data_IF_306733493789
#
_entry.id   IF_306733493789
#
_cell.length_a   1.000
_cell.length_b   1.000
_cell.length_c   1.000
_cell.angle_alpha   90.00
_cell.angle_beta   90.00
_cell.angle_gamma   90.00
#
_symmetry.space_group_name_H-M   'P 1'
#
loop_
_entity.id
_entity.type
_entity.pdbx_description
1 polymer ?
#
# COMPACT_ATOMS: atom_id res chain seq x y z
N UNK A 1 -17.76 -7.76 6.95
CA UNK A 1 -16.13 -8.01 7.10
C UNK A 1 -15.74 -8.04 5.63
N UNK A 2 -14.25 -8.31 5.33
CA UNK A 2 -13.61 -8.95 4.58
C UNK A 2 -12.91 -9.76 5.38
N UNK A 3 -12.72 -10.80 4.34
CA UNK A 3 -11.70 -12.07 4.17
C UNK A 3 -10.22 -11.55 3.57
N UNK A 4 -9.21 -11.25 4.82
CA UNK A 4 -7.67 -10.76 4.40
C UNK A 4 -7.22 -11.59 4.34
N UNK A 5 -6.80 -11.93 2.54
CA UNK A 5 -5.41 -12.77 2.12
C UNK A 5 -4.47 -12.11 2.79
N UNK A 6 -3.42 -12.03 3.72
CA UNK A 6 -2.28 -11.43 3.61
C UNK A 6 -1.48 -11.76 3.69
N UNK A 7 -0.42 -13.11 4.13
CA UNK A 7 0.64 -13.42 4.32
C UNK A 7 1.10 -14.14 2.95
N UNK A 8 2.69 -13.81 2.47
CA UNK A 8 3.35 -14.36 1.04
C UNK A 8 2.47 -13.75 0.25
N UNK A 9 2.19 -14.60 -1.37
CA UNK A 9 1.31 -14.62 -2.82
C UNK A 9 0.36 -15.53 -2.31
N UNK A 10 -1.21 -14.58 -2.55
CA UNK A 10 -2.24 -15.64 -1.93
C UNK A 10 -2.91 -15.84 -3.38
N UNK A 11 -1.90 -15.67 -4.14
CA UNK A 11 -2.36 -16.26 -6.14
C UNK A 11 -1.52 -17.18 -6.33
N UNK A 12 -0.29 -17.68 -5.62
CA UNK A 12 0.73 -18.72 -6.09
C UNK A 12 0.10 -20.05 -5.64
N UNK A 13 -0.63 -20.30 -6.40
CA UNK A 13 -1.36 -21.89 -6.51
C UNK A 13 -1.67 -21.83 -7.75
N UNK A 14 -2.28 -23.06 -8.14
CA UNK A 14 -3.67 -24.09 -9.03
C UNK A 14 -4.89 -23.03 -8.79
N UNK A 15 -5.63 -22.65 -10.08
CA UNK A 15 -6.90 -21.93 -9.75
C UNK A 15 -7.71 -22.91 -8.59
N UNK A 16 -8.11 -23.58 -8.91
CA UNK A 16 -8.95 -25.14 -8.38
C UNK A 16 -8.69 -25.03 -6.74
N UNK A 17 -7.15 -24.88 -6.24
CA UNK A 17 -7.03 -24.43 -4.84
C UNK A 17 -6.99 -23.37 -4.55
N UNK A 18 -7.32 -22.55 -5.29
CA UNK A 18 -7.67 -20.89 -5.04
C UNK A 18 -9.09 -20.66 -4.91
N UNK A 19 -9.63 -21.68 -5.77
CA UNK A 19 -11.39 -21.43 -5.71
C UNK A 19 -11.79 -21.95 -4.40
N UNK A 20 -11.23 -22.91 -3.99
CA UNK A 20 -11.73 -23.61 -2.70
C UNK A 20 -11.36 -22.38 -1.63
N UNK A 21 -10.31 -22.00 -1.57
CA UNK A 21 -10.30 -21.38 -0.11
C UNK A 21 -10.79 -19.93 -0.18
N UNK A 22 -11.15 -19.70 -1.52
CA UNK A 22 -11.63 -18.29 -1.74
C UNK A 22 -13.29 -18.65 -1.65
N UNK A 23 -13.74 -19.39 -1.87
CA UNK A 23 -15.67 -19.80 -1.52
C UNK A 23 -15.81 -20.12 -0.09
N UNK A 24 -14.66 -20.99 0.38
CA UNK A 24 -14.40 -21.25 2.36
C UNK A 24 -15.22 -19.60 2.70
N UNK A 25 -14.24 -18.81 2.69
CA UNK A 25 -13.57 -17.84 3.15
C UNK A 25 -14.93 -16.88 2.67
N UNK A 26 -15.83 -17.22 1.96
CA UNK A 26 -16.60 -16.74 1.36
C UNK A 26 -18.28 -17.11 2.39
N UNK A 27 -17.93 -18.22 2.38
CA UNK A 27 -19.30 -18.91 2.72
C UNK A 27 -19.29 -18.79 4.39
N UNK A 28 -19.02 -17.93 5.09
CA UNK A 28 -19.28 -17.04 6.25
C UNK A 28 -19.90 -15.96 5.86
N UNK A 29 -21.24 -15.80 6.49
CA UNK A 29 -22.27 -14.88 6.09
C UNK A 29 -21.75 -13.30 6.52
N UNK A 30 -21.11 -12.79 7.51
CA UNK A 30 -20.78 -11.71 7.93
C UNK A 30 -19.38 -11.45 6.60
N UNK A 31 -18.91 -12.46 5.65
CA UNK A 31 -18.08 -12.13 4.99
C UNK A 31 -18.46 -11.74 3.70
N UNK A 32 -18.35 -10.25 2.89
CA UNK A 32 -18.75 -9.35 2.12
C UNK A 32 -17.97 -9.48 1.01
N UNK A 33 -16.71 -9.81 1.23
CA UNK A 33 -15.79 -9.83 0.31
C UNK A 33 -14.17 -10.32 0.82
N UNK A 34 -13.35 -10.17 -0.52
CA UNK A 34 -12.36 -10.47 -0.10
C UNK A 34 -10.87 -9.42 -0.36
N UNK A 35 -9.86 -9.19 0.53
CA UNK A 35 -9.06 -8.64 0.25
C UNK A 35 -7.64 -9.46 -0.15
N UNK A 36 -6.77 -9.47 -0.99
CA UNK A 36 -6.23 -10.28 -1.68
C UNK A 36 -4.59 -10.06 -1.74
N UNK A 37 -3.86 -10.23 -0.63
CA UNK A 37 -2.27 -9.76 -1.02
C UNK A 37 -1.16 -10.60 -1.65
N UNK A 38 -1.00 -9.92 -3.29
CA UNK A 38 -0.05 -10.94 -3.39
C UNK A 38 1.10 -10.53 -4.31
N UNK A 39 1.82 -10.84 -4.93
CA UNK A 39 2.87 -10.41 -6.01
C UNK A 39 2.35 -9.93 -7.15
N UNK A 40 2.72 -9.34 -8.34
CA UNK A 40 2.28 -8.97 -9.85
C UNK A 40 3.08 -10.22 -10.45
N UNK A 41 3.97 -10.88 -10.25
CA UNK A 41 3.65 -11.54 -11.35
C UNK A 41 3.51 -12.81 -10.62
N UNK A 42 2.82 -13.15 -9.63
CA UNK A 42 1.77 -14.45 -9.35
C UNK A 42 0.47 -13.96 -9.86
N UNK A 43 -0.11 -12.94 -10.56
CA UNK A 43 -0.95 -13.05 -11.37
C UNK A 43 -0.82 -13.37 -12.56
N UNK A 44 -2.15 -13.86 -13.37
CA UNK A 44 -2.57 -14.71 -14.45
C UNK A 44 -4.12 -14.41 -15.06
N UNK A 45 -3.97 -14.64 -15.98
CA UNK A 45 -5.75 -14.61 -16.78
C UNK A 45 -6.87 -15.23 -16.56
N UNK A 46 -6.43 -16.35 -16.07
CA UNK A 46 -7.05 -17.28 -15.50
C UNK A 46 -7.53 -17.75 -14.20
N UNK A 47 -6.37 -16.70 -13.17
CA UNK A 47 -6.98 -16.20 -11.58
C UNK A 47 -8.00 -15.04 -12.01
N UNK A 48 -7.64 -14.11 -12.43
CA UNK A 48 -8.44 -12.75 -12.48
C UNK A 48 -9.94 -13.51 -13.35
N UNK A 49 -9.83 -14.53 -14.18
CA UNK A 49 -11.35 -15.16 -14.59
C UNK A 49 -11.82 -15.73 -12.77
N UNK A 50 -11.41 -16.04 -11.97
CA UNK A 50 -11.83 -16.71 -10.78
C UNK A 50 -11.84 -15.89 -10.07
N UNK A 51 -11.41 -14.60 -9.80
CA UNK A 51 -11.62 -13.25 -9.02
C UNK A 51 -12.71 -12.57 -9.71
N UNK A 52 -12.55 -12.63 -10.83
CA UNK A 52 -14.32 -11.32 -11.87
C UNK A 52 -14.90 -12.50 -11.24
N UNK A 53 -15.51 -13.51 -11.34
CA UNK A 53 -17.09 -14.88 -11.14
C UNK A 53 -17.36 -14.10 -9.84
N UNK A 54 -16.14 -14.48 -8.80
CA UNK A 54 -16.26 -14.13 -7.57
C UNK A 54 -17.02 -12.69 -6.77
N UNK A 55 -16.86 -11.64 -7.84
CA UNK A 55 -16.94 -10.43 -8.05
C UNK A 55 -17.97 -9.95 -8.71
N UNK A 56 -19.00 -10.72 -8.96
CA UNK A 56 -20.16 -10.53 -9.81
C UNK A 56 -21.32 -10.77 -7.83
N UNK A 57 -20.68 -11.31 -7.14
CA UNK A 57 -21.66 -11.03 -5.77
C UNK A 57 -20.73 -10.84 -4.72
N UNK A 58 -19.89 -10.50 -4.62
CA UNK A 58 -18.62 -9.69 -3.74
C UNK A 58 -17.36 -8.68 -4.01
N UNK A 59 -17.15 -7.64 -3.08
CA UNK A 59 -16.21 -7.05 -3.29
C UNK A 59 -14.76 -8.04 -3.38
N UNK A 60 -14.46 -7.72 -4.30
CA UNK A 60 -12.89 -7.75 -4.75
C UNK A 60 -11.80 -6.94 -4.65
N UNK A 61 -10.83 -7.34 -3.80
CA UNK A 61 -9.33 -6.72 -3.92
C UNK A 61 -8.52 -7.12 -4.49
N UNK A 62 -7.33 -6.67 -4.98
CA UNK A 62 -5.93 -7.22 -5.37
C UNK A 62 -5.17 -6.64 -4.64
N UNK A 63 -4.51 -6.64 -3.34
CA UNK A 63 -3.16 -5.82 -3.38
C UNK A 63 -2.20 -6.16 -3.73
N UNK A 64 -0.96 -5.14 -4.24
CA UNK A 64 0.07 -5.63 -5.01
C UNK A 64 1.42 -5.17 -4.06
N UNK A 65 1.66 -6.04 -3.94
CA UNK A 65 3.22 -5.57 -3.22
C UNK A 65 4.27 -4.99 -4.01
N UNK A 66 3.86 -3.54 -5.04
CA UNK A 66 5.01 -2.59 -5.42
C UNK A 66 6.11 -2.83 -4.85
N UNK A 67 6.19 -2.49 -3.49
CA UNK A 67 7.11 -1.70 -2.73
C UNK A 67 7.66 -0.63 -3.25
N UNK A 68 8.45 -0.49 -4.57
CA UNK A 68 9.16 0.51 -5.19
C UNK A 68 8.80 0.60 -7.05
N UNK A 69 8.57 1.92 -7.50
CA UNK A 69 8.70 2.04 -8.66
C UNK A 69 9.87 2.28 -9.10
N UNK A 70 10.95 2.24 -8.68
CA UNK A 70 12.34 2.03 -9.57
C UNK A 70 13.39 0.71 -9.07
N UNK A 71 13.12 0.07 -10.56
CA UNK A 71 14.00 -1.32 -10.90
C UNK A 71 15.31 -1.12 -9.79
N UNK A 72 15.97 -0.43 -9.81
CA UNK A 72 17.33 -0.20 -9.41
C UNK A 72 16.91 -0.65 -7.63
N UNK A 73 15.77 -0.21 -7.16
CA UNK A 73 15.42 -0.77 -5.76
C UNK A 73 14.81 -2.05 -5.58
N UNK A 74 14.14 -2.68 -7.03
CA UNK A 74 13.51 -4.07 -6.95
C UNK A 74 14.28 -4.58 -7.18
N UNK A 75 15.31 -4.91 -7.43
CA UNK A 75 16.81 -5.04 -7.58
C UNK A 75 17.32 -5.55 -6.03
N UNK A 76 17.69 -4.50 -5.43
CA UNK A 76 18.35 -4.36 -4.38
C UNK A 76 17.89 -5.49 -3.29
N UNK A 77 16.37 -5.31 -3.15
CA UNK A 77 15.39 -6.05 -2.24
C UNK A 77 14.75 -7.68 -2.76
N UNK A 78 15.95 -7.84 -4.07
CA UNK A 78 15.51 -9.21 -4.70
C UNK A 78 14.06 -9.54 -4.92
N UNK A 79 13.79 -8.42 -5.52
CA UNK A 79 11.72 -8.34 -5.28
C UNK A 79 11.61 -9.67 -6.37
N UNK A 80 11.94 -9.70 -7.32
CA UNK A 80 11.25 -11.31 -8.38
C UNK A 80 10.55 -10.73 -9.82
N UNK A 81 10.39 -9.22 -9.51
CA UNK A 81 9.71 -8.43 -10.37
C UNK A 81 10.33 -7.14 -10.62
N UNK A 82 10.21 -6.83 -12.14
CA UNK A 82 10.15 -5.09 -12.37
C UNK A 82 8.60 -4.48 -11.91
N UNK A 83 9.09 -2.84 -12.01
CA UNK A 83 8.22 -2.21 -12.06
C UNK A 83 6.99 -2.12 -13.51
N UNK A 84 7.47 -2.75 -14.47
CA UNK A 84 6.62 -3.64 -15.52
C UNK A 84 5.29 -4.42 -15.82
N UNK A 85 6.46 -5.36 -14.93
CA UNK A 85 5.36 -6.25 -14.26
C UNK A 85 4.35 -5.34 -13.54
N UNK A 86 4.05 -4.88 -12.77
CA UNK A 86 3.07 -4.04 -11.57
C UNK A 86 2.59 -3.73 -12.63
N UNK A 87 2.89 -2.94 -13.46
CA UNK A 87 1.73 -2.11 -14.59
C UNK A 87 0.86 -2.81 -15.14
N UNK A 88 1.66 -4.13 -15.83
CA UNK A 88 0.65 -5.07 -16.64
C UNK A 88 -0.38 -5.87 -15.40
N UNK A 89 -0.09 -6.17 -14.72
CA UNK A 89 -1.12 -6.46 -13.60
C UNK A 89 -1.57 -5.91 -13.06
N UNK A 90 -1.71 -4.38 -13.01
CA UNK A 90 -2.48 -3.56 -12.91
C UNK A 90 -3.82 -3.48 -13.78
N UNK A 91 -3.50 -3.17 -15.09
CA UNK A 91 -3.99 -3.02 -16.04
C UNK A 91 -4.72 -3.99 -16.44
N UNK A 92 -4.17 -5.10 -16.57
CA UNK A 92 -5.02 -6.75 -16.56
C UNK A 92 -5.65 -7.31 -15.61
N UNK A 93 -5.59 -6.55 -13.95
CA UNK A 93 -6.95 -6.83 -12.92
C UNK A 93 -7.92 -5.51 -13.22
N UNK A 94 -8.08 -4.13 -13.56
CA UNK A 94 -8.51 -3.35 -13.46
C UNK A 94 -9.52 -3.62 -14.93
N UNK A 95 -8.78 -3.95 -15.89
CA UNK A 95 -9.68 -4.39 -17.11
C UNK A 95 -11.05 -5.38 -17.09
N UNK A 96 -10.70 -6.17 -15.94
CA UNK A 96 -12.24 -7.20 -15.52
C UNK A 96 -12.92 -6.38 -14.45
N UNK A 97 -12.74 -4.83 -13.98
CA UNK A 97 -13.64 -4.06 -12.72
C UNK A 97 -12.93 -4.61 -11.79
N UNK A 98 -12.31 -5.49 -11.19
CA UNK A 98 -11.53 -5.95 -9.89
C UNK A 98 -10.67 -4.40 -9.31
N UNK A 99 -10.98 -4.31 -8.11
CA UNK A 99 -10.38 -3.13 -7.02
C UNK A 99 -8.88 -3.40 -6.83
N UNK A 100 -8.46 -2.45 -7.28
CA UNK A 100 -6.87 -2.84 -6.99
C UNK A 100 -6.06 -2.07 -6.22
N UNK A 101 -5.23 -2.25 -5.12
CA UNK A 101 -4.03 -1.71 -4.42
C UNK A 101 -2.80 -1.74 -4.49
N UNK A 102 -1.96 -1.14 -3.72
CA UNK A 102 -0.73 -1.24 -4.10
C UNK A 102 -0.40 -1.10 -2.45
N UNK A 103 1.03 -1.91 -2.14
CA UNK A 103 2.04 -1.55 -1.01
C UNK A 103 2.85 -0.61 -1.20
N UNK A 104 3.54 0.32 -0.47
CA UNK A 104 4.87 1.25 -0.96
C UNK A 104 5.76 0.90 0.62
N UNK A 105 7.07 1.04 -0.05
CA UNK A 105 7.88 1.12 1.08
C UNK A 105 8.65 2.02 0.77
N UNK A 106 8.73 3.42 2.04
CA UNK A 106 9.35 4.38 1.53
C UNK A 106 10.85 4.30 2.93
N UNK A 107 11.98 5.32 2.30
CA UNK A 107 13.23 5.07 2.63
C UNK A 107 14.56 4.04 2.91
N UNK A 108 14.15 3.61 1.46
CA UNK A 108 15.32 2.26 0.77
C UNK A 108 16.21 3.63 0.87
N UNK A 109 17.86 2.44 0.87
CA UNK A 109 18.66 3.57 1.08
C UNK A 109 19.31 3.76 -0.55
N UNK A 110 18.51 3.11 -1.38
CA UNK A 110 18.63 3.40 -3.13
C UNK A 110 18.21 4.43 -3.66
N UNK A 111 17.35 5.12 -2.96
CA UNK A 111 16.59 6.28 -3.68
C UNK A 111 16.77 7.48 -2.51
N UNK A 112 16.46 9.08 -3.08
CA UNK A 112 16.70 9.64 -2.54
C UNK A 112 14.91 10.65 -2.47
N UNK A 113 15.15 11.25 -1.70
CA UNK A 113 13.70 12.07 -0.52
C UNK A 113 12.65 12.17 -1.90
N UNK A 114 13.55 12.89 -3.00
CA UNK A 114 12.56 13.30 -4.27
C UNK A 114 12.09 12.21 -5.09
N UNK A 115 12.88 11.17 -5.08
CA UNK A 115 12.43 9.53 -5.73
C UNK A 115 11.58 9.41 -5.21
N UNK A 116 11.51 9.32 -3.71
CA UNK A 116 10.61 8.90 -2.80
C UNK A 116 9.28 9.40 -2.98
N UNK A 117 9.27 10.79 -3.26
CA UNK A 117 8.19 11.85 -3.16
C UNK A 117 7.42 11.81 -4.76
N UNK A 118 8.41 11.78 -5.73
CA UNK A 118 7.61 11.11 -7.12
C UNK A 118 7.17 9.84 -7.38
N UNK A 119 7.12 8.82 -6.34
CA UNK A 119 6.33 7.72 -6.51
C UNK A 119 4.56 8.12 -6.31
N UNK A 120 4.65 9.27 -5.48
CA UNK A 120 2.96 9.82 -4.91
C UNK A 120 2.75 10.11 -6.76
N UNK A 121 3.32 10.71 -6.75
CA UNK A 121 3.11 11.63 -8.55
C UNK A 121 2.63 10.43 -9.46
N UNK A 122 3.79 9.19 -9.69
CA UNK A 122 3.29 8.50 -10.62
C UNK A 122 2.09 7.21 -10.05
N UNK A 123 2.16 6.84 -8.99
CA UNK A 123 0.80 6.52 -8.68
C UNK A 123 -0.28 6.80 -8.79
N UNK A 124 -0.67 7.87 -8.62
CA UNK A 124 -1.73 9.05 -8.56
C UNK A 124 -2.46 8.65 -9.99
N UNK A 125 -1.40 8.19 -11.12
CA UNK A 125 -1.75 8.52 -12.68
C UNK A 125 -2.16 6.68 -12.68
N UNK A 126 -1.92 5.93 -11.85
CA UNK A 126 -2.29 4.57 -12.31
C UNK A 126 -3.90 3.81 -12.18
N UNK A 127 -4.42 5.19 -11.72
CA UNK A 127 -6.04 4.76 -11.04
C UNK A 127 -6.24 3.51 -10.07
N UNK A 128 -5.45 3.60 -8.81
CA UNK A 128 -5.30 2.59 -7.84
C UNK A 128 -6.65 3.14 -7.32
N UNK A 129 -7.57 2.06 -6.30
CA UNK A 129 -8.32 2.34 -5.22
C UNK A 129 -7.77 2.64 -4.21
N UNK A 130 -6.93 1.95 -3.78
CA UNK A 130 -6.03 1.76 -2.44
C UNK A 130 -4.46 1.74 -2.53
N UNK A 131 -4.09 2.05 -1.30
CA UNK A 131 -2.64 2.69 -1.16
C UNK A 131 -2.43 2.08 0.70
N UNK A 132 -1.46 1.07 0.80
CA UNK A 132 -0.73 1.67 1.80
C UNK A 132 0.99 1.85 1.78
N UNK A 133 0.99 2.66 2.60
CA UNK A 133 2.65 3.39 2.52
C UNK A 133 3.34 2.60 4.45
N UNK A 134 4.55 2.57 3.96
CA UNK A 134 5.01 2.27 5.03
C UNK A 134 6.34 2.83 4.91
N UNK A 135 7.27 3.27 6.25
CA UNK A 135 8.35 2.95 6.47
C UNK A 135 9.44 2.06 6.13
N UNK A 136 10.85 1.98 5.60
CA UNK A 136 11.53 0.99 5.63
C UNK A 136 11.92 0.54 6.96
N UNK A 137 12.00 -1.13 7.09
CA UNK A 137 12.23 -1.12 8.98
C UNK A 137 13.62 -2.34 8.28
N UNK A 138 14.29 -2.09 9.19
CA UNK A 138 15.22 -3.27 9.46
C UNK A 138 14.93 -3.97 11.04
N UNK A 139 15.04 -5.35 10.05
CA UNK A 139 14.13 -6.34 10.77
C UNK A 139 15.15 -7.90 11.28
N UNK A 140 15.58 -8.11 12.60
CA UNK A 140 16.52 -9.39 12.71
C UNK A 140 16.43 -10.43 11.90
N UNK A 141 17.39 -10.80 11.54
CA UNK A 141 17.65 -12.33 11.10
C UNK A 141 17.31 -12.19 9.35
N UNK A 142 17.44 -10.58 8.83
CA UNK A 142 17.23 -10.34 7.46
C UNK A 142 18.72 -10.32 7.05
N UNK A 143 18.76 -10.43 5.55
CA UNK A 143 20.05 -9.91 4.94
C UNK A 143 20.13 -8.01 4.88
N UNK A 144 19.02 -7.79 4.74
CA UNK A 144 19.09 -6.37 5.43
C UNK A 144 19.29 -5.64 6.48
N UNK A 145 19.26 -6.80 7.66
CA UNK A 145 19.97 -6.53 8.87
C UNK A 145 21.19 -6.45 8.36
N UNK A 146 21.78 -7.72 8.51
CA UNK A 146 23.45 -7.89 8.18
C UNK A 146 24.04 -6.32 7.23
N UNK A 147 23.68 -6.35 6.29
CA UNK A 147 23.72 -4.81 5.62
C UNK A 147 24.01 -3.78 6.64
N UNK A 148 22.61 -3.34 7.09
CA UNK A 148 22.85 -2.42 7.83
C UNK A 148 23.26 -2.21 9.51
N UNK A 149 24.06 -3.35 9.53
CA UNK A 149 24.97 -3.95 10.71
C UNK A 149 26.90 -3.76 10.16
N UNK A 150 26.68 -3.69 8.96
CA UNK A 150 28.02 -3.75 8.47
C UNK A 150 28.61 -2.61 7.90
N UNK A 151 27.43 -1.40 7.15
CA UNK A 151 27.27 -0.05 6.58
C UNK A 151 26.00 0.43 6.98
N UNK A 152 25.56 0.90 7.87
CA UNK A 152 24.52 1.19 8.70
C UNK A 152 24.30 2.85 7.25
N UNK A 153 22.75 2.74 6.65
CA UNK A 153 22.07 3.76 5.93
C UNK A 153 21.37 4.43 6.74
N UNK A 154 20.99 5.60 6.00
CA UNK A 154 19.73 6.39 7.05
C UNK A 154 18.43 5.67 6.70
N UNK A 155 17.68 5.88 8.37
CA UNK A 155 15.98 5.29 8.30
C UNK A 155 15.78 6.36 8.54
N UNK A 156 14.76 6.52 8.28
CA UNK A 156 13.31 7.75 9.04
C UNK A 156 13.31 8.10 10.32
N UNK A 157 13.91 9.00 10.90
CA UNK A 157 13.56 9.90 12.06
C UNK A 157 12.29 9.96 12.44
N UNK A 158 11.66 9.67 13.73
CA UNK A 158 10.30 9.81 13.75
C UNK A 158 9.68 11.39 13.20
N UNK A 159 10.08 12.68 13.55
CA UNK A 159 9.75 13.76 13.17
C UNK A 159 10.03 13.64 11.97
N UNK A 160 10.83 13.28 10.93
CA UNK A 160 11.14 13.30 9.67
C UNK A 160 10.56 12.55 8.77
N UNK A 161 9.74 11.40 9.39
CA UNK A 161 8.58 10.55 8.61
C UNK A 161 7.69 11.50 8.68
N UNK A 162 6.57 11.67 9.80
CA UNK A 162 5.64 12.43 9.78
C UNK A 162 5.95 13.85 9.02
N UNK A 163 6.54 14.33 8.78
CA UNK A 163 6.68 15.45 8.07
C UNK A 163 6.94 14.70 6.17
N UNK A 164 7.42 13.81 5.93
CA UNK A 164 7.46 12.83 4.81
C UNK A 164 6.65 12.42 4.24
N UNK A 165 5.44 11.55 4.96
CA UNK A 165 4.01 11.09 5.15
C UNK A 165 3.55 12.04 4.29
N UNK A 166 3.21 13.70 5.13
CA UNK A 166 2.02 14.43 4.70
C UNK A 166 2.94 14.85 3.37
N UNK A 167 3.79 15.31 2.51
CA UNK A 167 4.29 15.84 1.84
C UNK A 167 4.10 14.53 0.48
N UNK A 168 3.88 13.37 0.82
CA UNK A 168 3.53 12.25 0.11
C UNK A 168 2.29 12.27 -0.40
N UNK A 169 1.92 12.13 0.65
CA UNK A 169 0.18 12.70 0.57
C UNK A 169 -0.29 13.73 -0.08
N UNK A 170 -0.01 14.90 0.30
CA UNK A 170 -0.09 16.02 -0.66
C UNK A 170 -0.14 16.13 -2.18
N UNK A 171 0.83 15.02 -2.42
CA UNK A 171 1.22 14.76 -3.94
C UNK A 171 -0.08 14.01 -4.63
N UNK A 172 -0.44 12.37 -3.85
CA UNK A 172 -1.48 11.69 -4.03
C UNK A 172 -2.93 11.99 -4.87
N UNK A 173 -3.35 11.39 -5.40
CA UNK A 173 -4.88 11.52 -5.75
C UNK A 173 -5.81 11.56 -4.68
N UNK A 174 -6.36 12.52 -5.31
CA UNK A 174 -7.64 12.39 -3.73
C UNK A 174 -8.87 11.17 -3.44
N UNK A 175 -8.93 10.53 -4.89
CA UNK A 175 -9.63 9.10 -5.01
C UNK A 175 -8.80 8.33 -4.51
N UNK A 176 -7.83 8.30 -4.08
CA UNK A 176 -7.33 6.54 -3.40
C UNK A 176 -7.30 6.62 -1.96
N UNK A 177 -7.73 5.87 -1.63
CA UNK A 177 -8.37 5.31 -0.03
C UNK A 177 -6.92 4.64 0.17
N UNK A 178 -6.32 5.58 1.30
CA UNK A 178 -5.34 5.16 2.39
C UNK A 178 -5.80 4.55 3.47
N UNK A 179 -5.34 3.33 3.50
CA UNK A 179 -5.17 1.58 3.99
C UNK A 179 -4.52 2.21 5.18
N UNK A 180 -3.63 2.48 5.09
CA UNK A 180 -1.99 2.48 5.87
C UNK A 180 -1.25 3.44 5.84
N UNK A 181 -0.69 4.06 6.72
CA UNK A 181 0.59 4.73 6.80
C UNK A 181 1.94 4.91 7.37
N UNK A 182 1.68 4.00 7.78
CA UNK A 182 3.36 3.13 8.89
C UNK A 182 2.95 1.80 8.79
N UNK A 183 4.15 1.33 9.40
CA UNK A 183 4.19 -0.09 9.97
C UNK A 183 4.99 -0.07 11.29
N UNK A 184 4.49 -0.90 12.21
CA UNK A 184 5.07 -1.62 13.14
C UNK A 184 5.69 -2.49 13.62
N UNK A 185 6.93 -3.14 13.67
CA UNK A 185 7.24 -4.69 14.15
C UNK A 185 7.71 -4.62 15.52
N UNK A 186 7.41 -6.03 16.21
CA UNK A 186 7.48 -5.94 17.59
C UNK A 186 9.25 -5.94 17.82
N UNK A 187 8.86 -4.89 19.16
CA UNK A 187 10.21 -4.92 19.69
C UNK A 187 11.56 -5.57 19.29
N UNK A 188 11.40 -6.92 19.95
CA UNK A 188 12.29 -7.87 19.93
C UNK A 188 12.64 -8.11 18.98
N UNK A 189 12.54 -7.74 17.54
CA UNK A 189 12.96 -8.20 16.45
C UNK A 189 13.27 -6.76 15.38
N UNK A 190 13.02 -5.78 15.79
CA UNK A 190 12.85 -4.22 14.93
C UNK A 190 14.48 -3.74 15.62
N UNK A 191 15.23 -3.29 14.49
CA UNK A 191 16.16 -3.32 14.85
C UNK A 191 16.23 -1.57 14.36
N UNK A 192 15.85 -1.21 13.33
CA UNK A 192 15.83 0.63 13.06
C UNK A 192 14.49 0.80 11.99
N UNK A 193 13.73 1.96 12.08
CA UNK A 193 13.77 3.14 13.09
C UNK A 193 12.98 2.52 14.43
N UNK A 194 13.78 2.80 15.51
CA UNK A 194 13.05 2.73 16.51
C UNK A 194 12.56 4.46 16.95
N UNK A 195 10.70 4.48 17.08
CA UNK A 195 10.05 5.44 17.31
C UNK A 195 9.47 5.44 18.86
N UNK A 196 9.96 4.47 19.42
CA UNK A 196 9.28 4.44 20.48
C UNK A 196 7.48 4.98 21.28
N UNK A 197 6.67 4.58 19.90
CA UNK A 197 5.23 5.42 19.58
C UNK A 197 4.64 4.04 19.59
N UNK A 198 3.50 4.70 20.18
CA UNK A 198 1.89 3.43 20.07
C UNK A 198 1.47 3.76 18.56
N UNK A 199 0.84 2.95 18.08
CA UNK A 199 -0.13 3.22 16.71
C UNK A 199 -0.74 4.21 16.68
N UNK A 200 -0.86 4.55 18.29
CA UNK A 200 -2.21 5.46 18.62
C UNK A 200 -1.70 7.39 17.89
N UNK A 201 -0.32 6.74 18.87
CA UNK A 201 0.12 8.36 18.60
C UNK A 201 0.85 8.75 17.46
N UNK A 202 1.55 7.73 16.71
CA UNK A 202 1.90 7.99 15.14
C UNK A 202 0.25 8.40 14.38
N UNK A 203 -0.64 7.88 14.61
CA UNK A 203 -2.10 7.99 13.65
C UNK A 203 -2.28 9.35 13.99
N UNK A 204 -2.48 9.64 15.40
CA UNK A 204 -2.61 11.37 15.98
C UNK A 204 -1.91 12.27 15.77
N UNK A 205 -0.36 12.05 15.47
CA UNK A 205 0.50 13.02 14.96
C UNK A 205 0.46 13.37 13.63
N UNK A 206 0.12 12.29 12.67
CA UNK A 206 -0.16 12.74 11.57
C UNK A 206 -1.14 13.14 11.28
N UNK A 207 -2.19 13.07 11.88
CA UNK A 207 -3.24 14.07 11.58
C UNK A 207 -3.04 15.53 11.69
N UNK A 208 -2.26 15.58 13.27
CA UNK A 208 -2.27 16.83 13.45
C UNK A 208 -1.06 17.81 12.76
N UNK A 209 -0.48 17.01 11.92
CA UNK A 209 0.82 17.18 11.01
C UNK A 209 -0.40 17.78 9.88
N UNK A 210 -1.09 17.48 9.32
CA UNK A 210 -2.03 17.77 8.86
C UNK A 210 -3.02 18.85 8.70
N UNK A 211 -3.37 18.96 9.97
CA UNK A 211 -3.99 20.32 10.61
C UNK A 211 -2.78 21.53 11.00
N UNK A 212 -1.67 21.36 11.24
CA UNK A 212 -1.03 22.50 11.68
C UNK A 212 0.06 22.94 10.54
N UNK A 213 -0.41 22.18 9.18
CA UNK A 213 0.01 22.53 7.89
C UNK A 213 -0.87 23.22 6.63
N UNK A 214 -2.41 23.01 7.41
CA UNK A 214 -3.95 23.38 6.99
C UNK A 214 -3.66 22.82 5.60
N UNK A 215 -3.21 21.20 5.51
CA UNK A 215 -3.33 20.80 4.14
C UNK A 215 -4.05 19.32 3.94
N UNK A 216 -4.22 19.01 3.12
CA UNK A 216 -4.85 17.42 2.83
C UNK A 216 -4.31 16.57 2.15
N UNK A 217 -4.68 15.69 1.66
CA UNK A 217 -4.87 14.64 0.74
C UNK A 217 -4.93 14.90 -1.10
N UNK A 218 -4.05 15.51 -1.61
CA UNK A 218 -3.94 16.04 -2.84
C UNK A 218 -4.15 17.65 -3.37
N UNK A 219 -3.40 17.67 -2.40
CA UNK A 219 -3.24 19.39 -2.35
C UNK A 219 -2.70 20.12 -3.66
N UNK A 220 -1.41 19.09 -3.46
CA UNK A 220 -0.65 19.50 -4.47
C UNK A 220 -0.55 18.42 -5.91
N UNK A 221 -1.66 17.64 -6.11
CA UNK A 221 -1.71 16.34 -6.99
C UNK A 221 -1.86 17.45 -8.26
N UNK A 222 -1.28 17.04 -9.43
CA UNK A 222 -0.60 17.98 -10.32
C UNK A 222 -1.85 17.23 -11.56
N UNK A 223 -2.63 16.48 -11.33
CA UNK A 223 -3.53 15.63 -12.12
C UNK A 223 -4.81 16.41 -12.57
N UNK A 224 -5.74 15.84 -13.67
CA UNK A 224 -7.07 16.83 -13.24
C UNK A 224 -7.83 16.75 -12.30
N UNK A 225 -8.02 18.19 -12.04
CA UNK A 225 -9.07 18.61 -11.14
C UNK A 225 -10.18 17.97 -10.94
N UNK A 226 -10.65 16.78 -10.34
CA UNK A 226 -12.18 16.42 -10.62
C UNK A 226 -13.42 17.23 -10.86
N UNK A 227 -14.09 17.31 -11.34
CA UNK A 227 -15.18 18.87 -11.98
C UNK A 227 -15.47 18.94 -10.31
N UNK A 228 -15.79 20.42 -9.85
CA UNK A 228 -16.04 20.62 -8.91
C UNK A 228 -17.30 20.57 -8.33
N UNK A 229 -17.33 19.36 -7.58
CA UNK A 229 -18.97 18.88 -7.36
C UNK A 229 -19.46 19.96 -6.29
N UNK A 230 -20.45 20.82 -6.75
CA UNK A 230 -21.27 21.94 -5.72
C UNK A 230 -20.83 21.40 -4.31
N UNK A 231 -20.54 22.89 -3.45
CA UNK A 231 -20.49 22.32 -1.95
C UNK A 231 -21.66 21.91 -1.72
N UNK A 232 -22.44 20.74 -1.24
CA UNK A 232 -23.05 20.17 0.38
C UNK A 232 -22.85 19.11 0.08
N UNK A 233 -22.23 19.39 1.76
CA UNK A 233 -21.90 17.91 2.40
C UNK A 233 -20.52 17.38 2.25
N UNK A 234 -19.28 18.23 2.87
CA UNK A 234 -18.28 17.12 3.16
C UNK A 234 -18.36 17.21 4.84
N UNK A 235 -18.68 16.44 5.51
CA UNK A 235 -18.90 16.10 7.02
C UNK A 235 -17.56 15.06 6.75
N UNK A 236 -16.65 16.16 7.72
CA UNK A 236 -15.46 14.68 8.07
C UNK A 236 -16.18 13.81 8.79
N UNK A 237 -15.73 12.50 7.82
CA UNK A 237 -15.95 11.10 8.39
C UNK A 237 -14.84 11.01 10.17
N UNK A 238 -16.32 10.46 10.78
CA UNK A 238 -15.98 10.44 12.08
C UNK A 238 -14.49 9.53 12.74
N UNK A 239 -13.69 9.67 13.16
CA UNK A 239 -12.24 9.25 14.11
C UNK A 239 -12.40 7.71 14.15
N UNK A 240 -13.57 6.83 13.80
CA UNK A 240 -13.89 5.26 14.16
C UNK A 240 -14.12 4.56 12.73
N UNK A 241 -13.26 5.29 11.68
CA UNK A 241 -12.95 4.35 10.24
C UNK A 241 -11.96 4.39 10.19
N UNK A 242 -10.75 4.89 10.57
CA UNK A 242 -9.71 4.96 10.19
C UNK A 242 -8.99 3.72 11.30
N UNK A 243 -9.02 2.52 10.48
CA UNK A 243 -8.53 0.94 11.36
C UNK A 243 -7.58 0.64 10.07
#
# INVERSE_FOLDING_TARGET
FLAYFQPYSNTYAPVEELEIFYKEALAEPSVIGLAIGTRPDCIDSEKLRLLESLGEKHFILVEYGLQSIYDKTLRFINRGHDYKTFLDAVSLTRSRGISVGAHLIVGFPTETREEMLNMADEISGLHLDFLKIHQLQVVKDTPLAEMYKENPFHTFEYEEYLNFVVDFIERLSPDIVLQRLFATAPDDILIAPRWDRSRHQITKDIQQRFIDRDTFQGKKYKGQQPLKKSKEGCSLLPSSQLL
#
